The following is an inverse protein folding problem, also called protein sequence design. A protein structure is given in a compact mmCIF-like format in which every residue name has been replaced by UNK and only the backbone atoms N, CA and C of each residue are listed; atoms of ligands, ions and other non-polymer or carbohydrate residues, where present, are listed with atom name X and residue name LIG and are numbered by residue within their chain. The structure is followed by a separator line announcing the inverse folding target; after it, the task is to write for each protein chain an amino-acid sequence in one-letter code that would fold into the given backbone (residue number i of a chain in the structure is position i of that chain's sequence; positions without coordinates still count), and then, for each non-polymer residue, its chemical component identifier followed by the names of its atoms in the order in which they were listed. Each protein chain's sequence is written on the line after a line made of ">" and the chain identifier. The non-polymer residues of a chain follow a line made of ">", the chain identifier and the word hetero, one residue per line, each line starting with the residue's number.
data_IF_482437210754
#
_entry.id   IF_482437210754
#
_cell.length_a   1.000
_cell.length_b   1.000
_cell.length_c   1.000
_cell.angle_alpha   90.00
_cell.angle_beta   90.00
_cell.angle_gamma   90.00
#
_symmetry.space_group_name_H-M   'P 1'
#
loop_
_entity.id
_entity.type
_entity.pdbx_description
1 polymer ?
#
# COMPACT_ATOMS: atom_id res chain seq x y z
N UNK A 1 7.03 -18.70 5.82
CA UNK A 1 7.42 -17.98 7.31
C UNK A 1 8.00 -16.65 6.84
N UNK A 2 9.61 -16.45 6.09
CA UNK A 2 10.39 -15.88 5.91
C UNK A 2 9.44 -15.13 4.87
N UNK A 3 8.62 -15.04 4.13
CA UNK A 3 8.40 -14.70 2.75
C UNK A 3 7.33 -13.22 3.33
N UNK A 4 6.28 -13.75 4.33
CA UNK A 4 5.64 -13.29 5.38
C UNK A 4 6.22 -11.74 5.96
N UNK A 5 7.52 -12.37 6.41
CA UNK A 5 8.13 -11.37 7.08
C UNK A 5 8.25 -10.10 6.35
N UNK A 6 8.82 -10.44 5.26
CA UNK A 6 9.43 -9.11 4.33
C UNK A 6 7.87 -8.28 4.36
N UNK A 7 6.94 -8.88 4.27
CA UNK A 7 5.70 -8.41 3.94
C UNK A 7 5.06 -7.48 4.98
N UNK A 8 5.35 -7.71 6.43
CA UNK A 8 5.00 -7.74 7.37
C UNK A 8 6.46 -6.01 8.08
N UNK A 9 7.64 -6.14 7.41
CA UNK A 9 9.10 -5.22 7.19
C UNK A 9 8.47 -4.17 6.38
N UNK A 10 7.90 -4.78 4.88
CA UNK A 10 7.34 -3.26 4.08
C UNK A 10 6.59 -2.64 4.60
N UNK A 11 4.95 -3.18 5.38
CA UNK A 11 4.24 -2.71 6.34
C UNK A 11 4.32 -1.98 7.03
N UNK A 12 5.38 -1.66 7.86
CA UNK A 12 5.95 -1.45 9.42
C UNK A 12 6.18 0.41 8.46
N UNK A 13 7.45 0.03 7.51
CA UNK A 13 7.68 1.19 6.59
C UNK A 13 6.73 1.66 5.84
N UNK A 14 5.36 1.48 5.65
CA UNK A 14 4.06 2.31 4.88
C UNK A 14 4.13 2.61 6.12
N UNK A 15 3.45 2.56 7.39
CA UNK A 15 2.74 3.16 8.55
C UNK A 15 3.58 4.28 8.77
N UNK A 16 5.05 3.61 9.41
CA UNK A 16 5.98 5.03 9.37
C UNK A 16 5.60 5.81 8.69
N UNK A 17 5.87 5.17 7.54
CA UNK A 17 5.85 7.16 6.42
C UNK A 17 4.53 7.63 6.20
N UNK A 18 3.51 6.97 6.41
CA UNK A 18 2.25 7.21 6.71
C UNK A 18 1.96 8.17 8.01
N UNK A 19 2.50 7.90 8.90
CA UNK A 19 2.67 8.85 10.57
C UNK A 19 3.29 10.58 9.75
N UNK A 20 4.68 10.04 8.84
CA UNK A 20 5.18 11.09 8.42
C UNK A 20 4.62 12.14 7.34
N UNK A 21 3.73 11.21 6.58
CA UNK A 21 2.22 11.85 5.80
C UNK A 21 1.65 12.52 6.84
N UNK A 22 1.16 11.74 7.73
CA UNK A 22 0.47 12.83 8.78
C UNK A 22 1.17 14.51 9.15
N UNK A 23 2.40 14.65 9.65
CA UNK A 23 2.95 15.47 9.79
C UNK A 23 3.17 16.21 8.92
N UNK A 24 3.37 16.13 7.41
CA UNK A 24 3.50 17.14 6.08
C UNK A 24 2.18 17.43 6.09
N UNK A 25 1.16 16.86 6.27
CA UNK A 25 -0.18 17.53 6.13
C UNK A 25 -0.39 18.65 7.37
N UNK A 26 -0.34 18.11 8.22
CA UNK A 26 -0.09 18.85 9.79
C UNK A 26 0.52 20.40 9.22
N UNK A 27 1.68 20.69 8.69
CA UNK A 27 1.99 21.69 8.40
C UNK A 27 2.02 22.42 6.76
N UNK A 28 1.05 21.81 6.63
CA UNK A 28 0.03 22.40 5.45
C UNK A 28 0.36 21.68 3.97
N UNK A 29 0.86 20.80 3.88
CA UNK A 29 1.11 19.86 2.50
C UNK A 29 0.06 19.52 2.11
N UNK A 30 -0.28 20.04 1.09
CA UNK A 30 -1.22 18.88 0.17
C UNK A 30 -1.16 17.35 0.12
N UNK A 31 -2.34 16.41 0.16
CA UNK A 31 -1.87 15.18 -0.07
C UNK A 31 -1.72 14.45 -1.15
N UNK A 32 -2.08 15.06 -2.10
CA UNK A 32 -1.74 14.96 -3.72
C UNK A 32 -0.16 15.16 -3.43
N UNK A 33 0.14 16.45 -3.64
CA UNK A 33 1.52 16.72 -3.30
C UNK A 33 2.89 15.54 -2.41
N UNK A 34 2.40 15.31 -1.32
CA UNK A 34 2.76 14.47 -0.50
C UNK A 34 2.95 12.90 -1.13
N UNK A 35 1.81 12.44 -1.92
CA UNK A 35 2.05 11.48 -2.55
C UNK A 35 2.87 11.40 -4.18
N UNK A 36 2.95 12.76 -4.33
CA UNK A 36 3.96 12.88 -5.51
C UNK A 36 5.25 12.60 -5.31
N UNK A 37 5.28 13.43 -3.96
CA UNK A 37 6.92 13.38 -3.88
C UNK A 37 7.21 12.31 -3.26
N UNK A 38 6.67 10.99 -2.47
CA UNK A 38 6.66 9.88 -2.18
C UNK A 38 7.04 9.06 -3.66
N UNK A 39 6.29 8.79 -4.11
CA UNK A 39 6.63 8.26 -5.65
C UNK A 39 7.70 8.77 -6.55
N UNK A 40 8.00 9.89 -6.54
CA UNK A 40 9.09 10.92 -7.37
C UNK A 40 10.71 10.27 -6.68
N UNK A 41 10.55 10.50 -5.25
CA UNK A 41 12.03 10.16 -4.35
C UNK A 41 12.00 8.61 -4.03
N UNK A 42 11.07 8.13 -4.37
CA UNK A 42 10.38 6.42 -4.88
C UNK A 42 11.79 5.86 -5.86
N UNK A 43 10.98 6.61 -7.00
CA UNK A 43 11.90 6.35 -8.41
C UNK A 43 12.71 6.76 -8.41
N UNK A 44 13.19 7.92 -7.87
CA UNK A 44 15.09 7.94 -8.18
C UNK A 44 15.42 6.94 -7.27
N UNK A 45 15.77 6.49 -6.05
CA UNK A 45 15.94 5.99 -5.37
C UNK A 45 16.28 4.32 -6.04
N UNK A 46 15.23 3.82 -6.64
CA UNK A 46 14.93 2.60 -7.76
C UNK A 46 15.66 2.69 -8.67
N UNK A 47 15.56 4.02 -9.65
CA UNK A 47 16.38 3.87 -10.99
C UNK A 47 18.12 3.84 -10.59
N UNK A 48 18.54 5.05 -9.37
CA UNK A 48 19.90 4.91 -8.57
C UNK A 48 20.35 3.30 -8.60
N UNK A 49 19.31 2.44 -8.13
CA UNK A 49 19.71 0.78 -7.90
C UNK A 49 19.55 0.39 -9.13
N UNK A 50 19.15 0.37 -10.18
CA UNK A 50 18.92 -0.17 -11.40
C UNK A 50 20.53 0.33 -12.18
N UNK A 51 20.41 1.85 -11.93
CA UNK A 51 21.98 2.36 -12.74
C UNK A 51 23.13 1.61 -12.16
N UNK A 52 23.36 1.26 -10.34
CA UNK A 52 24.45 0.51 -10.21
C UNK A 52 24.31 -0.82 -10.55
N UNK A 53 23.41 -2.08 -10.27
CA UNK A 53 22.83 -2.96 -10.62
C UNK A 53 22.12 -3.30 -11.91
N UNK A 54 22.34 -3.06 -12.76
CA UNK A 54 21.55 -3.09 -14.35
C UNK A 54 21.22 -4.96 -14.51
N UNK A 55 22.00 -5.96 -14.19
CA UNK A 55 22.15 -7.20 -14.61
C UNK A 55 21.08 -8.07 -13.74
N UNK A 56 20.41 -8.57 -15.54
CA UNK A 56 19.61 -9.62 -15.56
C UNK A 56 18.10 -8.62 -14.82
N UNK A 57 18.09 -7.52 -15.01
CA UNK A 57 16.94 -6.73 -15.46
C UNK A 57 15.37 -7.24 -15.98
N UNK A 58 16.05 -8.26 -16.75
CA UNK A 58 14.23 -8.61 -17.08
C UNK A 58 13.35 -7.21 -18.28
N UNK A 59 14.15 -6.13 -18.37
CA UNK A 59 13.75 -5.02 -18.96
C UNK A 59 13.38 -5.21 -20.17
N UNK A 60 13.87 -5.97 -21.32
CA UNK A 60 13.62 -6.23 -22.43
C UNK A 60 12.50 -7.28 -22.63
N UNK A 61 11.25 -7.73 -21.66
CA UNK A 61 10.34 -8.52 -21.41
C UNK A 61 9.17 -7.54 -22.10
N UNK A 62 8.57 -7.57 -22.61
CA UNK A 62 6.82 -6.65 -23.01
C UNK A 62 6.25 -7.15 -21.81
N UNK A 63 5.90 -8.54 -21.22
CA UNK A 63 5.27 -8.55 -20.30
C UNK A 63 5.84 -7.68 -18.66
N UNK A 64 7.20 -7.50 -18.59
CA UNK A 64 7.05 -6.96 -17.62
C UNK A 64 6.70 -5.56 -17.59
N UNK A 65 6.67 -4.77 -18.52
CA UNK A 65 5.91 -3.36 -18.87
C UNK A 65 4.51 -3.47 -18.52
N UNK A 66 4.21 -4.45 -19.12
CA UNK A 66 2.70 -4.33 -18.75
C UNK A 66 2.19 -4.46 -17.66
N UNK A 67 2.15 -5.29 -16.50
CA UNK A 67 2.24 -5.82 -15.40
C UNK A 67 2.97 -4.67 -14.23
N UNK A 68 4.23 -4.54 -14.98
CA UNK A 68 4.41 -3.15 -14.17
C UNK A 68 3.82 -2.02 -14.26
N UNK A 69 3.49 -1.83 -15.61
CA UNK A 69 2.62 -0.40 -16.19
C UNK A 69 0.95 -0.66 -15.20
N UNK A 70 0.29 -1.46 -14.98
CA UNK A 70 -0.38 -2.03 -13.81
C UNK A 70 -0.35 -1.69 -12.90
N UNK A 71 0.80 -2.01 -11.94
CA UNK A 71 1.26 -1.98 -10.64
C UNK A 71 1.35 -0.74 -10.58
N UNK A 72 2.00 0.55 -11.00
CA UNK A 72 2.08 1.85 -11.06
C UNK A 72 0.47 2.19 -11.08
N UNK A 73 0.04 1.66 -12.20
CA UNK A 73 -1.60 2.57 -11.99
C UNK A 73 -2.43 2.19 -11.03
N UNK A 74 -2.09 1.13 -10.30
CA UNK A 74 -3.05 0.76 -9.17
C UNK A 74 -2.42 1.52 -7.96
N UNK A 75 -1.60 1.91 -8.04
CA UNK A 75 -0.39 2.55 -6.78
C UNK A 75 -1.13 4.17 -6.92
N UNK A 76 -0.89 4.93 -8.46
CA UNK A 76 -1.45 5.88 -8.09
C UNK A 76 -3.08 6.02 -8.36
N UNK A 77 -4.09 5.19 -8.72
CA UNK A 77 -5.31 5.25 -8.41
C UNK A 77 -6.06 4.90 -6.85
N UNK A 78 -4.84 4.01 -6.03
CA UNK A 78 -4.87 3.86 -4.52
C UNK A 78 -4.79 5.43 -3.88
N UNK A 79 -4.14 6.35 -4.54
CA UNK A 79 -3.42 7.44 -3.66
C UNK A 79 -4.82 8.35 -4.16
N UNK A 80 -4.91 8.69 -5.85
CA UNK A 80 -6.07 9.59 -6.09
C UNK A 80 -7.25 9.02 -5.27
N UNK A 81 -8.08 8.05 -5.18
CA UNK A 81 -9.33 7.85 -5.00
C UNK A 81 -8.96 7.89 -3.53
N UNK A 82 -7.94 7.23 -2.98
CA UNK A 82 -8.42 7.55 -1.69
C UNK A 82 -8.86 8.76 -0.66
N UNK A 83 -7.39 9.72 -1.62
CA UNK A 83 -7.78 11.99 -0.76
C UNK A 83 -9.07 11.84 -1.50
N UNK A 84 -9.37 11.54 -2.88
CA UNK A 84 -11.33 11.76 -3.15
C UNK A 84 -12.01 11.11 -2.02
N UNK A 85 -12.00 10.49 -1.32
CA UNK A 85 -12.65 10.01 -0.23
C UNK A 85 -12.14 10.23 0.85
N UNK A 86 -11.72 10.68 0.79
CA UNK A 86 -10.87 11.77 2.48
C UNK A 86 -11.73 13.18 2.44
N UNK A 87 -11.62 13.49 0.97
CA UNK A 87 -12.32 15.11 0.68
C UNK A 87 -13.53 14.64 0.51
N UNK A 88 -14.13 13.85 0.57
CA UNK A 88 -15.67 13.64 0.33
C UNK A 88 -16.40 12.73 1.37
N UNK A 89 -15.66 12.72 2.97
CA UNK A 89 -15.88 11.93 3.97
C UNK A 89 -14.55 12.34 4.77
N UNK A 90 -14.03 11.19 5.77
CA UNK A 90 -13.44 11.30 6.81
C UNK A 90 -12.47 10.23 6.54
N UNK A 91 -10.78 10.61 7.53
CA UNK A 91 -9.45 10.33 6.97
C UNK A 91 -10.15 8.34 7.54
N UNK A 92 -11.04 8.55 8.50
CA UNK A 92 -11.25 7.26 9.30
C UNK A 92 -12.07 6.17 8.05
N UNK A 93 -12.95 7.03 7.68
CA UNK A 93 -13.42 6.19 6.94
C UNK A 93 -12.79 5.59 5.45
N UNK A 94 -12.06 6.73 4.87
CA UNK A 94 -11.45 6.38 3.72
C UNK A 94 -10.40 5.27 4.15
N UNK A 95 -10.04 5.37 5.29
CA UNK A 95 -8.67 4.14 5.44
C UNK A 95 -9.53 3.26 5.64
N UNK A 96 -10.89 2.95 6.75
CA UNK A 96 -10.79 1.41 6.73
C UNK A 96 -11.70 0.87 5.47
N UNK A 97 -12.66 2.20 4.31
CA UNK A 97 -12.72 1.55 3.14
C UNK A 97 -11.47 1.02 2.14
N UNK A 98 -10.21 1.50 2.02
CA UNK A 98 -8.61 1.35 1.39
C UNK A 98 -8.64 0.39 1.93
N UNK A 99 -8.54 0.08 3.60
CA UNK A 99 -8.13 -1.52 3.62
C UNK A 99 -9.16 -2.75 3.85
N UNK A 100 -10.38 -2.32 2.79
CA UNK A 100 -11.20 -3.13 2.62
C UNK A 100 -10.48 -4.29 1.60
N UNK A 101 -9.32 -3.90 0.96
CA UNK A 101 -8.29 -4.40 -0.30
C UNK A 101 -8.02 -5.67 0.09
N UNK A 102 -7.88 -6.36 1.48
CA UNK A 102 -7.77 -8.06 1.35
C UNK A 102 -8.91 -8.92 1.32
N UNK A 103 -9.87 -8.01 0.86
CA UNK A 103 -11.16 -8.99 0.30
C UNK A 103 -11.23 -8.85 -0.99
N UNK A 104 -11.16 -7.84 -2.24
CA UNK A 104 -10.97 -7.97 -3.69
C UNK A 104 -9.67 -8.56 -3.57
N UNK A 105 -8.15 -8.78 -3.00
CA UNK A 105 -7.07 -9.42 -3.15
C UNK A 105 -7.70 -10.93 -2.90
N UNK A 106 -8.30 -11.04 -1.92
CA UNK A 106 -8.90 -12.60 -1.56
C UNK A 106 -10.08 -12.99 -2.96
N UNK A 107 -10.63 -12.35 -3.22
CA UNK A 107 -11.76 -12.72 -4.14
C UNK A 107 -10.78 -13.28 -4.90
N UNK A 108 -10.34 -12.76 -5.64
CA UNK A 108 -9.65 -12.25 -7.25
C UNK A 108 -8.39 -13.27 -7.51
N UNK A 109 -7.71 -13.58 -5.69
CA UNK A 109 -7.24 -14.57 -6.09
C UNK A 109 -7.94 -15.64 -5.94
N UNK A 110 -8.92 -16.01 -5.72
CA UNK A 110 -9.71 -17.21 -5.68
C UNK A 110 -10.39 -17.73 -7.18
N UNK A 111 -10.62 -16.11 -7.98
CA UNK A 111 -11.08 -16.56 -8.84
C UNK A 111 -9.72 -17.11 -10.29
N UNK A 112 -8.69 -16.47 -10.00
CA UNK A 112 -7.25 -17.31 -10.32
C UNK A 112 -6.99 -18.09 -10.23
N UNK A 113 -7.46 -18.71 -8.84
CA UNK A 113 -6.72 -20.13 -8.53
C UNK A 113 -5.99 -20.16 -7.67
N UNK A 114 -5.07 -19.05 -7.32
CA UNK A 114 -3.94 -18.88 -6.24
C UNK A 114 -4.10 -18.97 -5.15
N UNK A 115 -5.40 -19.14 -4.74
CA UNK A 115 -5.99 -19.33 -3.32
C UNK A 115 -7.10 -20.57 -3.33
N UNK A 116 -7.09 -21.07 -2.27
CA UNK A 116 -8.57 -21.95 -1.90
C UNK A 116 -9.16 -21.28 -1.14
N UNK A 117 -10.42 -21.32 -0.81
CA UNK A 117 -11.51 -20.58 0.10
C UNK A 117 -11.54 -21.65 1.23
N UNK A 118 -11.15 -21.30 2.57
CA UNK A 118 -11.20 -22.23 3.53
C UNK A 118 -11.65 -21.11 4.47
N UNK A 119 -12.21 -21.99 5.98
CA UNK A 119 -13.15 -21.15 6.66
C UNK A 119 -11.76 -20.40 7.36
N UNK A 120 -11.11 -20.77 7.42
CA UNK A 120 -9.60 -20.27 8.43
C UNK A 120 -9.52 -18.64 7.58
N UNK A 121 -8.92 -19.27 6.66
CA UNK A 121 -8.83 -17.56 6.00
C UNK A 121 -10.42 -16.79 5.28
N UNK A 122 -11.35 -17.20 5.39
CA UNK A 122 -12.29 -16.32 5.21
C UNK A 122 -12.84 -15.99 6.91
N UNK A 123 -12.29 -16.16 7.81
CA UNK A 123 -12.24 -16.10 9.24
C UNK A 123 -11.20 -14.81 9.26
N UNK A 124 -10.07 -15.20 8.61
CA UNK A 124 -9.11 -14.40 9.43
C UNK A 124 -9.20 -12.88 8.09
N UNK A 125 -10.15 -13.17 7.25
CA UNK A 125 -10.06 -11.87 6.74
C UNK A 125 -11.77 -11.13 7.36
N UNK A 126 -12.38 -11.62 7.54
CA UNK A 126 -13.71 -11.02 8.50
C UNK A 126 -13.04 -10.46 10.03
N UNK A 127 -11.99 -11.34 10.29
CA UNK A 127 -11.00 -10.73 11.59
C UNK A 127 -10.50 -9.27 11.33
N UNK A 128 -9.48 -9.34 10.09
CA UNK A 128 -8.96 -8.33 9.87
C UNK A 128 -9.66 -7.30 9.75
N UNK A 129 -10.58 -7.01 8.77
CA UNK A 129 -11.92 -6.50 8.48
C UNK A 129 -12.02 -5.68 9.78
N UNK A 130 -13.19 -6.17 10.67
CA UNK A 130 -13.04 -6.07 11.52
C UNK A 130 -12.80 -5.20 12.76
N UNK A 131 -11.12 -5.45 13.23
CA UNK A 131 -10.21 -4.99 13.77
C UNK A 131 -10.11 -3.82 13.30
N UNK A 132 -9.79 -3.34 11.63
CA UNK A 132 -9.43 -2.40 11.36
C UNK A 132 -10.73 -1.20 11.64
N UNK A 133 -11.49 -1.94 11.59
CA UNK A 133 -12.65 -0.86 11.57
C UNK A 133 -12.78 -0.25 12.69
N UNK A 134 -12.48 -1.08 13.86
CA UNK A 134 -12.21 -0.75 15.07
C UNK A 134 -11.48 0.19 15.69
N UNK A 135 -10.47 0.22 14.99
CA UNK A 135 -8.98 1.03 14.55
C UNK A 135 -9.21 2.50 14.55
N UNK A 136 -9.35 2.27 12.90
CA UNK A 136 -9.82 3.28 12.48
C UNK A 136 -10.75 4.37 12.94
N UNK A 137 -11.82 3.80 14.05
CA UNK A 137 -12.68 4.73 14.25
C UNK A 137 -13.79 5.24 13.68
N UNK A 138 -14.20 4.26 12.15
CA UNK A 138 -14.78 4.97 11.36
C UNK A 138 -16.23 4.59 11.61
N UNK A 139 -16.63 3.46 12.20
CA UNK A 139 -18.13 3.23 13.52
C UNK A 139 -18.67 4.38 13.87
N UNK A 140 -17.35 5.28 14.10
CA UNK A 140 -18.23 6.21 14.79
C UNK A 140 -18.57 7.94 14.01
N UNK A 141 -18.04 8.05 13.08
CA UNK A 141 -18.10 8.81 12.37
C UNK A 141 -20.39 8.73 11.60
N UNK A 142 -20.55 10.32 11.53
CA UNK A 142 -22.27 10.37 11.51
C UNK A 142 -22.05 9.95 9.60
N UNK A 143 -23.14 9.13 9.06
CA UNK A 143 -23.83 9.02 7.59
C UNK A 143 -23.42 10.46 7.06
N UNK A 144 -23.80 11.61 7.55
CA UNK A 144 -24.16 12.89 7.02
C UNK A 144 -22.72 13.51 6.85
N UNK A 145 -21.46 12.72 7.47
CA UNK A 145 -20.59 13.43 7.30
C UNK A 145 -20.02 12.60 5.70
N UNK A 146 -20.05 12.06 5.70
CA UNK A 146 -19.84 10.73 4.10
C UNK A 146 -20.22 10.90 2.74
N UNK A 147 -20.34 11.12 1.76
CA UNK A 147 -20.88 11.42 0.67
C UNK A 147 -20.76 10.03 0.04
N UNK A 148 -21.76 9.24 -0.99
CA UNK A 148 -21.88 8.13 -1.77
C UNK A 148 -20.76 8.00 -2.66
N UNK A 149 -20.18 9.06 -3.04
CA UNK A 149 -18.96 9.75 -3.95
C UNK A 149 -17.62 9.18 -3.22
N UNK A 150 -17.42 9.51 -1.31
CA UNK A 150 -16.56 9.25 -1.05
C UNK A 150 -16.15 7.64 -0.58
N UNK A 151 -17.38 7.19 -0.66
CA UNK A 151 -17.40 5.57 -0.41
C UNK A 151 -17.23 4.73 -1.46
N UNK A 152 -17.71 5.37 -2.10
CA UNK A 152 -17.25 4.58 -3.72
C UNK A 152 -15.89 4.72 -3.97
N UNK A 153 -15.18 6.34 -4.11
CA UNK A 153 -13.92 6.73 -4.64
C UNK A 153 -12.77 5.71 -3.24
N UNK A 154 -13.66 5.12 -1.90
CA UNK A 154 -12.90 4.48 -0.74
C UNK A 154 -12.52 3.03 -1.48
N UNK A 155 -13.77 2.30 -1.78
CA UNK A 155 -13.81 1.12 -2.44
C UNK A 155 -12.91 1.01 -3.91
N UNK A 156 -12.71 1.88 -4.67
CA UNK A 156 -11.82 2.63 -5.62
C UNK A 156 -10.81 2.11 -5.76
N UNK A 157 -10.22 2.59 -4.31
CA UNK A 157 -9.01 2.61 -3.94
C UNK A 157 -8.65 1.58 -3.35
N UNK A 158 -9.06 0.60 -2.36
CA UNK A 158 -9.12 -0.84 -2.69
C UNK A 158 -8.86 -1.47 -3.22
N UNK A 159 -9.77 -1.07 -4.51
CA UNK A 159 -9.73 -2.17 -5.94
C UNK A 159 -8.11 -1.83 -6.74
N UNK A 160 -8.03 -0.57 -6.14
CA UNK A 160 -6.38 -0.20 -7.20
C UNK A 160 -5.25 -0.61 -6.23
N UNK A 161 -5.72 -0.71 -4.92
CA UNK A 161 -4.29 -1.31 -3.55
C UNK A 161 -4.34 -3.04 -4.63
N UNK A 162 -5.90 -3.75 -5.05
CA UNK A 162 -5.08 -5.25 -5.37
C UNK A 162 -4.40 -5.13 -7.00
N UNK A 163 -5.30 -4.06 -7.90
CA UNK A 163 -4.36 -3.91 -9.14
C UNK A 163 -3.05 -3.81 -8.95
N UNK A 164 -2.56 -3.23 -7.61
CA UNK A 164 -0.64 -3.14 -7.47
C UNK A 164 -0.30 -4.36 -7.21
N UNK A 165 -0.76 -5.31 -6.52
CA UNK A 165 -0.09 -6.47 -5.86
C UNK A 165 -0.48 -7.22 -6.66
N UNK A 166 -1.24 -7.50 -8.02
CA UNK A 166 -1.41 -8.34 -8.84
C UNK A 166 -0.60 -7.74 -10.26
N UNK A 167 -0.70 -6.45 -10.38
CA UNK A 167 0.35 -6.42 -11.47
C UNK A 167 1.74 -6.75 -11.10
N UNK A 168 2.16 -6.54 -9.37
CA UNK A 168 3.51 -6.71 -8.98
C UNK A 168 3.91 -8.46 -9.04
N UNK A 169 2.68 -9.26 -8.63
CA UNK A 169 2.60 -10.38 -8.63
C UNK A 169 2.79 -10.99 -10.11
N UNK A 170 2.21 -10.58 -10.54
CA UNK A 170 2.50 -11.00 -12.12
C UNK A 170 4.04 -10.60 -13.03
N UNK A 171 4.52 -9.16 -12.64
CA UNK A 171 6.08 -8.63 -13.07
C UNK A 171 7.40 -9.52 -12.55
N UNK A 172 6.87 -9.83 -11.17
CA UNK A 172 8.10 -10.69 -10.42
C UNK A 172 8.91 -11.63 -10.54
N UNK A 173 7.83 -12.65 -11.76
CA UNK A 173 8.84 -13.72 -11.96
C UNK A 173 9.95 -13.67 -13.20
N UNK A 174 9.33 -12.30 -13.99
CA UNK A 174 10.20 -11.90 -15.11
C UNK A 174 10.81 -10.66 -15.21
N UNK A 175 11.07 -9.97 -14.32
CA UNK A 175 12.31 -8.73 -14.04
C UNK A 175 12.68 -8.57 -12.18
N UNK A 176 13.75 -8.14 -12.23
CA UNK A 176 14.29 -7.98 -11.02
C UNK A 176 13.28 -6.49 -10.68
N UNK A 177 13.15 -6.60 -8.93
CA UNK A 177 12.45 -5.63 -8.13
C UNK A 177 12.68 -3.89 -8.32
N UNK A 178 14.13 -3.58 -9.08
CA UNK A 178 14.42 -2.57 -9.25
C UNK A 178 13.61 -1.90 -10.62
N UNK A 179 13.31 -3.18 -11.25
CA UNK A 179 13.06 -2.81 -13.01
C UNK A 179 11.65 -2.69 -12.96
N UNK A 180 11.06 -3.74 -12.20
CA UNK A 180 9.48 -3.18 -11.80
C UNK A 180 8.99 -2.37 -11.06
N UNK A 181 9.54 -1.68 -10.26
CA UNK A 181 9.22 -0.63 -9.48
C UNK A 181 10.17 0.62 -10.59
N UNK A 182 10.49 0.34 -11.25
CA UNK A 182 11.18 1.88 -12.08
C UNK A 182 9.95 2.33 -13.00
N UNK A 183 9.38 1.37 -13.90
CA UNK A 183 8.51 1.18 -14.69
C UNK A 183 6.97 1.67 -13.37
N UNK A 184 6.76 1.18 -12.62
CA UNK A 184 5.61 1.32 -11.67
C UNK A 184 5.47 2.65 -11.35
N UNK A 185 6.68 3.11 -10.91
CA UNK A 185 6.85 4.46 -10.02
C UNK A 185 7.29 5.41 -11.34
N UNK A 186 7.40 5.29 -11.84
CA UNK A 186 7.14 6.27 -13.41
C UNK A 186 5.86 6.58 -13.78
N UNK A 187 5.20 5.59 -13.89
CA UNK A 187 3.84 5.59 -14.42
C UNK A 187 2.84 6.78 -13.31
N UNK A 188 3.47 6.14 -11.82
CA UNK A 188 2.89 6.43 -11.00
C UNK A 188 2.83 8.52 -10.71
N UNK A 189 4.52 8.76 -10.90
CA UNK A 189 4.47 9.95 -11.12
C UNK A 189 3.80 10.52 -12.31
N UNK A 190 3.97 9.97 -13.53
CA UNK A 190 3.79 10.72 -14.57
C UNK A 190 2.19 10.91 -14.16
N UNK A 191 1.17 9.92 -13.86
CA UNK A 191 0.25 10.56 -13.62
C UNK A 191 -0.20 11.46 -12.27
N UNK A 192 0.39 11.38 -11.78
CA UNK A 192 0.37 12.22 -10.19
C UNK A 192 0.92 13.47 -10.29
N UNK A 193 2.12 14.02 -11.34
CA UNK A 193 2.45 15.18 -11.89
C UNK A 193 1.59 16.46 -12.39
N UNK A 194 0.41 15.80 -13.05
CA UNK A 194 -0.75 17.32 -13.53
C UNK A 194 -1.38 17.73 -12.35
N UNK A 195 -1.43 16.84 -11.11
CA UNK A 195 -2.69 16.68 -10.25
C UNK A 195 -1.85 17.22 -9.11
N UNK A 196 -0.56 17.38 -9.12
CA UNK A 196 0.56 17.90 -7.82
C UNK A 196 0.30 19.30 -8.31
N UNK A 197 -0.59 19.72 -7.15
CA UNK A 197 -0.40 21.36 -7.62
C UNK A 197 0.96 22.30 -7.14
N UNK A 198 2.33 21.92 -7.63
CA UNK A 198 3.52 21.84 -7.58
C UNK A 198 3.91 23.48 -7.04
N UNK A 199 3.29 24.29 -8.18
CA UNK A 199 3.07 26.35 -7.81
C UNK A 199 2.22 26.73 -6.72
N UNK A 200 1.32 25.54 -6.25
CA UNK A 200 0.42 26.63 -4.84
C UNK A 200 0.92 26.10 -3.29
N UNK A 201 2.09 25.32 -3.44
CA UNK A 201 2.32 25.02 -2.15
C UNK A 201 3.48 26.10 -1.58
N UNK A 202 2.95 27.28 -0.75
CA UNK A 202 3.88 27.63 0.09
C UNK A 202 3.58 26.94 1.07
N UNK A 203 4.34 26.51 1.81
CA UNK A 203 4.35 26.30 3.39
C UNK A 203 4.33 26.98 4.40
N UNK A 204 3.34 26.85 5.29
CA UNK A 204 2.77 27.51 6.50
C UNK A 204 4.61 28.15 7.29
N UNK A 205 5.06 27.40 6.75
CA UNK A 205 6.57 27.12 7.82
C UNK A 205 7.69 27.24 6.72
N UNK A 206 8.99 28.29 6.91
CA UNK A 206 9.67 28.57 6.27
C UNK A 206 10.50 27.46 6.55
N UNK A 207 10.33 26.61 7.32
CA UNK A 207 11.77 24.97 7.66
C UNK A 207 11.58 23.92 6.18
N UNK A 208 12.86 24.12 6.26
CA UNK A 208 12.85 22.81 4.77
C UNK A 208 12.72 21.02 5.40
N UNK A 209 11.48 21.11 4.76
CA UNK A 209 10.70 19.77 4.99
C UNK A 209 11.53 18.88 4.09
N UNK A 210 12.33 18.49 3.14
CA UNK A 210 13.05 17.46 2.33
C UNK A 210 13.38 16.64 3.19
N UNK A 211 13.95 16.70 4.33
CA UNK A 211 14.04 15.52 4.69
C UNK A 211 12.74 14.40 5.63
N UNK A 212 11.51 15.13 5.83
CA UNK A 212 10.73 14.56 5.36
C UNK A 212 10.34 13.49 4.53
N UNK A 213 10.46 14.29 3.33
CA UNK A 213 9.97 13.67 2.06
C UNK A 213 10.54 12.84 1.55
N UNK A 214 12.49 12.92 2.12
CA UNK A 214 13.33 11.86 1.67
C UNK A 214 12.76 10.62 2.47
N UNK A 215 12.40 10.42 3.78
CA UNK A 215 12.16 9.73 4.47
C UNK A 215 10.77 8.90 4.18
N UNK A 216 10.49 9.25 3.71
CA UNK A 216 8.40 9.49 3.01
C UNK A 216 9.42 8.41 1.29
N UNK A 217 9.80 9.17 0.56
CA UNK A 217 10.34 8.52 -0.46
C UNK A 217 11.12 7.27 -0.09
N UNK A 218 12.61 7.12 0.46
CA UNK A 218 13.37 6.08 0.87
C UNK A 218 12.17 5.23 1.48
N UNK A 219 11.83 5.26 2.58
CA UNK A 219 11.17 4.39 3.56
C UNK A 219 9.99 3.50 3.11
N UNK A 220 9.19 4.55 2.67
CA UNK A 220 7.51 4.43 2.20
C UNK A 220 7.26 3.86 0.61
N UNK A 221 8.17 4.27 0.16
CA UNK A 221 8.60 3.89 -1.61
C UNK A 221 8.72 2.99 -1.95
N UNK A 222 10.42 3.04 -1.88
CA UNK A 222 11.64 2.72 -2.16
C UNK A 222 12.23 1.53 -1.54
N UNK A 223 12.58 1.04 -0.28
CA UNK A 223 13.18 0.46 0.68
C UNK A 223 11.63 -0.74 0.61
N UNK A 224 10.75 -0.12 1.17
CA UNK A 224 9.43 -0.93 1.36
C UNK A 224 8.68 -1.63 0.35
N UNK A 225 8.48 -1.20 -0.77
CA UNK A 225 8.13 -1.90 -2.07
C UNK A 225 9.68 -2.92 -2.56
N UNK A 226 10.59 -2.88 -2.47
CA UNK A 226 11.88 -3.40 -3.13
C UNK A 226 11.41 -4.98 -1.86
N UNK A 227 11.33 -4.76 -0.95
CA UNK A 227 11.27 -5.62 0.41
C UNK A 227 9.90 -6.22 0.41
N UNK A 228 8.87 -5.61 -0.35
CA UNK A 228 7.33 -6.22 -0.62
C UNK A 228 7.34 -7.17 -1.84
N UNK A 229 7.68 -6.77 -2.99
CA UNK A 229 8.10 -7.51 -4.07
C UNK A 229 8.78 -8.79 -3.47
N UNK A 230 10.01 -8.72 -3.08
CA UNK A 230 10.58 -9.70 -2.69
C UNK A 230 9.70 -11.35 -1.82
N UNK A 231 8.81 -10.08 -0.73
CA UNK A 231 7.81 -11.00 -0.03
C UNK A 231 6.89 -11.87 -0.95
N UNK A 232 5.82 -11.02 -1.67
CA UNK A 232 5.14 -11.35 -2.53
C UNK A 232 5.25 -12.39 -3.47
N UNK A 233 6.60 -12.17 -4.22
CA UNK A 233 6.92 -13.35 -5.13
C UNK A 233 7.00 -14.69 -4.62
N UNK A 234 7.01 -14.67 -3.25
CA UNK A 234 6.86 -16.35 -2.55
C UNK A 234 6.04 -16.06 -1.39
N UNK A 235 4.41 -15.75 -1.50
CA UNK A 235 3.18 -15.92 -1.08
C UNK A 235 2.49 -15.79 -1.73
N UNK A 236 1.40 -16.06 -1.52
CA UNK A 236 -0.13 -15.52 -2.57
C UNK A 236 -0.25 -14.14 -1.76
N UNK A 237 -0.95 -13.49 -3.03
CA UNK A 237 -1.44 -12.15 -2.89
C UNK A 237 -2.68 -12.03 -1.82
N UNK A 238 -3.14 -12.93 -1.39
CA UNK A 238 -4.60 -12.47 -0.44
C UNK A 238 -3.39 -13.03 1.28
N UNK A 239 -2.70 -13.96 1.24
CA UNK A 239 -1.34 -13.84 2.58
C UNK A 239 -1.02 -12.71 2.60
N UNK A 240 -0.55 -12.06 1.65
CA UNK A 240 0.65 -10.47 1.30
C UNK A 240 -0.49 -9.22 1.77
N UNK A 241 -1.52 -9.28 1.05
CA UNK A 241 -2.82 -8.38 1.56
C UNK A 241 -2.77 -8.02 3.11
N UNK A 242 -3.29 -9.31 3.64
CA UNK A 242 -3.85 -9.76 5.10
C UNK A 242 -2.32 -9.24 5.95
N UNK A 243 -1.20 -9.84 5.28
CA UNK A 243 0.07 -9.41 6.29
C UNK A 243 0.78 -7.92 6.21
N UNK A 244 0.14 -7.43 5.09
CA UNK A 244 0.39 -5.64 5.07
C UNK A 244 -0.82 -5.03 6.38
N UNK A 245 -1.60 -5.64 6.48
CA UNK A 245 -2.62 -4.73 7.82
C UNK A 245 -1.78 -4.85 8.87
N UNK A 246 -0.76 -4.93 9.11
CA UNK A 246 0.48 -4.31 10.15
C UNK A 246 0.51 -2.88 9.76
N UNK A 247 0.67 -2.12 8.74
CA UNK A 247 0.15 -0.96 8.03
C UNK A 247 -0.16 0.42 9.31
N UNK A 248 -1.50 -0.15 9.18
CA UNK A 248 -2.60 1.06 10.39
C UNK A 248 -1.96 0.59 11.37
N UNK A 249 -1.82 -0.13 11.63
CA UNK A 249 -1.53 -0.72 13.43
C UNK A 249 -0.04 0.13 13.76
N UNK A 250 1.03 0.28 12.72
CA UNK A 250 2.16 1.11 12.84
C UNK A 250 1.94 2.54 12.96
N UNK A 251 0.79 2.81 11.96
CA UNK A 251 0.61 4.45 12.02
C UNK A 251 -0.62 4.79 12.80
N UNK A 252 -0.90 4.22 13.73
CA UNK A 252 -1.75 4.55 14.86
C UNK A 252 -0.46 4.29 16.08
N UNK A 253 0.53 3.65 16.15
CA UNK A 253 1.72 3.55 17.06
C UNK A 253 2.55 5.00 17.19
N UNK A 254 2.91 5.23 15.51
CA UNK A 254 3.26 6.52 14.78
C UNK A 254 2.43 7.85 16.08
N UNK A 255 1.25 7.88 15.68
CA UNK A 255 0.52 8.48 16.25
C UNK A 255 0.31 8.77 17.60
N UNK A 256 0.71 7.67 18.51
CA UNK A 256 0.57 7.83 19.79
C UNK A 256 2.19 8.71 20.13
N UNK A 257 3.28 7.51 19.58
CA UNK A 257 4.40 8.24 20.55
C UNK A 257 5.43 9.57 19.76
N UNK A 258 4.32 9.90 18.69
CA UNK A 258 5.15 10.81 17.63
C UNK A 258 4.21 12.32 18.21
N UNK A 259 2.84 12.05 17.82
CA UNK A 259 1.62 12.76 18.02
C UNK A 259 0.86 13.28 19.70
N UNK A 260 1.59 12.23 20.35
CA UNK A 260 0.85 12.34 21.55
C UNK A 260 -0.60 11.80 21.51
N UNK A 261 -1.14 11.48 20.20
CA UNK A 261 -2.46 10.95 20.42
C UNK A 261 -2.90 9.48 21.43
N UNK A 262 -3.71 9.41 21.86
CA UNK A 262 -4.68 8.70 22.55
C UNK A 262 -5.60 8.18 22.19
N UNK A 263 -5.40 5.85 21.98
CA UNK A 263 -6.20 5.28 21.91
C UNK A 263 -7.28 4.89 22.87
N UNK A 264 -8.44 4.91 22.33
CA UNK A 264 -9.61 3.95 22.93
C UNK A 264 -9.42 2.89 23.03
N UNK A 265 -10.07 1.77 24.22
CA UNK A 265 -9.88 0.50 24.50
C UNK A 265 -10.73 -0.21 22.97
N UNK A 266 -11.53 0.41 22.35
CA UNK A 266 -11.50 0.16 21.19
C UNK A 266 -10.88 -0.32 20.17
N UNK A 267 -10.01 0.85 19.94
CA UNK A 267 -9.05 1.19 18.94
C UNK A 267 -7.67 -0.43 19.47
N UNK A 268 -7.78 -0.09 21.04
CA UNK A 268 -6.99 -1.10 21.21
C UNK A 268 -7.05 -2.81 20.83
N UNK A 269 -8.19 -3.01 21.24
CA UNK A 269 -8.76 -3.98 20.98
C UNK A 269 -9.04 -4.13 19.73
N UNK A 270 -9.17 -3.53 18.70
CA UNK A 270 -9.15 -3.57 17.06
C UNK A 270 -7.40 -3.77 16.53
N UNK A 271 -6.39 -2.88 17.43
CA UNK A 271 -5.14 -3.57 17.07
C UNK A 271 -4.59 -5.07 17.10
N UNK A 272 -5.35 -5.73 18.42
CA UNK A 272 -5.07 -7.07 18.93
C UNK A 272 -5.70 -7.93 17.76
N UNK A 273 -6.92 -7.51 17.06
CA UNK A 273 -7.22 -8.22 16.57
C UNK A 273 -6.63 -8.40 14.77
N UNK A 274 -6.14 -7.50 14.54
CA UNK A 274 -5.30 -7.41 12.98
C UNK A 274 -3.82 -8.02 13.72
N UNK A 275 -3.56 -7.87 14.78
CA UNK A 275 -1.96 -8.48 14.80
C UNK A 275 -2.27 -9.85 15.57
N UNK A 276 -3.19 -10.46 15.96
CA UNK A 276 -3.47 -12.05 15.67
C UNK A 276 -3.79 -12.64 14.71
N UNK A 277 -4.54 -11.98 13.77
CA UNK A 277 -5.03 -12.03 12.37
C UNK A 277 -3.24 -12.54 11.58
N UNK A 278 -2.58 -11.25 11.43
CA UNK A 278 -1.41 -11.59 10.99
C UNK A 278 -0.15 -11.98 11.23
N UNK A 279 -0.19 -12.73 12.98
CA UNK A 279 0.87 -13.57 13.33
C UNK A 279 0.03 -15.17 12.93
N UNK A 280 -1.02 -15.27 13.18
CA UNK A 280 -1.72 -16.66 12.73
C UNK A 280 -1.68 -16.88 11.69
N UNK A 281 -1.83 -16.34 10.22
CA UNK A 281 -2.14 -16.59 8.91
C UNK A 281 -0.85 -17.15 8.29
N UNK A 282 -1.28 -17.98 8.13
CA UNK A 282 0.02 -18.94 7.31
C UNK A 282 0.28 -18.78 5.86
N UNK A 283 1.04 -18.59 5.53
CA UNK A 283 1.80 -18.67 4.00
C UNK A 283 1.40 -19.68 3.39
N UNK A 284 0.82 -20.13 2.78
CA UNK A 284 0.56 -21.18 1.48
C UNK A 284 1.49 -20.78 0.27
N UNK A 285 2.43 -21.73 -0.04
CA UNK A 285 3.19 -21.28 -0.95
C UNK A 285 2.56 -21.29 -2.49
N UNK A 286 2.61 -20.27 -3.16
CA UNK A 286 1.81 -20.72 -4.20
C UNK A 286 1.93 -21.65 -5.23
N UNK A 287 0.83 -22.33 -5.78
CA UNK A 287 1.42 -23.53 -6.60
C UNK A 287 2.30 -22.90 -7.76
N UNK A 288 3.19 -23.64 -7.93
CA UNK A 288 4.31 -23.07 -9.44
C UNK A 288 3.23 -23.11 -10.54
N UNK A 289 3.29 -21.64 -11.54
CA UNK A 289 2.99 -21.75 -12.56
C UNK A 289 3.56 -23.13 -13.12
N UNK A 290 2.80 -23.78 -13.88
CA UNK A 290 3.61 -24.73 -15.09
C UNK A 290 4.62 -23.82 -15.81
N UNK A 291 6.03 -24.03 -15.98
CA UNK A 291 6.53 -23.85 -16.85
C UNK A 291 6.13 -23.67 -18.08
N UNK A 292 5.31 -23.09 -19.02
CA UNK A 292 4.53 -23.17 -20.31
C UNK A 292 6.42 -22.54 -20.92
N UNK A 293 6.60 -24.37 -21.29
CA UNK A 293 7.85 -24.77 -21.98
C UNK A 293 7.68 -23.30 -23.55
N UNK A 294 8.30 -22.37 -22.98
CA UNK A 294 9.14 -21.41 -24.47
C UNK A 294 9.38 -22.43 -25.35
N UNK A 295 8.94 -22.86 -26.47
CA UNK A 295 9.15 -23.49 -27.85
C UNK A 295 8.92 -22.09 -28.57
#
# INVERSE_FOLDING_TARGET
>A
MKSTILVVIAALFWGLSGGVAGLLTAYGWDATNIAFYRGAMGLVCVLIWLGIRPRNSGILRPRVWVWSAVAGLGVAGNFTFYFISIAEGSVAVAAALMYCAPVFVYLLSCILRLEHPTVKKTASLFCVILGILLLTGAYAVTPAEVTPRGVAAGLLSAGSYALFIFGFKYASPHASPQTILSIAFTVLTLLLFPVAHLSQTVPRDPTPHWPLFAFLGIFGAGLSFIIYIYGLRHTTPAVASIAAMVEPVTASLFGVFILSETLTVVQLVGMGMILITVTTIKSTPPKQTPRLVER
#
